data_IF_882000451643
#
_entry.id   IF_882000451643
#
_cell.length_a   1.000
_cell.length_b   1.000
_cell.length_c   1.000
_cell.angle_alpha   90.00
_cell.angle_beta   90.00
_cell.angle_gamma   90.00
#
_symmetry.space_group_name_H-M   'P 1'
#
loop_
_entity.id
_entity.type
_entity.pdbx_description
1 polymer ?
#
# COMPACT_ATOMS: atom_id res chain seq x y z
N UNK A 1 -32.77 14.84 -33.94
CA UNK A 1 -31.90 13.68 -33.59
C UNK A 1 -30.73 13.89 -32.70
N UNK A 2 -30.62 13.06 -32.09
CA UNK A 2 -29.59 13.12 -30.91
C UNK A 2 -28.08 13.17 -31.72
N UNK A 3 -27.05 14.42 -31.31
CA UNK A 3 -25.63 14.33 -31.29
C UNK A 3 -25.32 13.63 -30.28
N UNK A 4 -23.68 12.74 -31.00
CA UNK A 4 -23.29 11.83 -30.24
C UNK A 4 -21.73 12.92 -29.31
N UNK A 5 -22.02 12.49 -28.22
CA UNK A 5 -21.03 13.41 -27.00
C UNK A 5 -19.93 12.74 -26.87
N UNK A 6 -19.03 12.03 -27.84
CA UNK A 6 -17.66 11.27 -27.23
C UNK A 6 -16.52 12.05 -26.61
N UNK A 7 -16.81 11.95 -25.73
CA UNK A 7 -15.67 12.30 -24.29
C UNK A 7 -14.41 11.42 -24.42
N UNK A 8 -13.58 12.54 -25.40
CA UNK A 8 -11.89 11.45 -25.92
C UNK A 8 -11.45 11.52 -24.09
N UNK A 9 -11.54 10.22 -23.37
CA UNK A 9 -10.52 10.15 -22.40
C UNK A 9 -9.07 9.62 -23.24
N UNK A 10 -7.98 10.79 -22.31
CA UNK A 10 -7.06 11.04 -22.74
C UNK A 10 -5.64 9.76 -21.63
N UNK A 11 -5.72 9.08 -22.35
CA UNK A 11 -4.48 7.95 -21.93
C UNK A 11 -3.36 8.26 -21.87
N UNK A 12 -3.18 8.76 -20.43
CA UNK A 12 -1.39 9.49 -20.17
C UNK A 12 -0.42 8.39 -20.02
N UNK A 13 0.06 7.88 -21.48
CA UNK A 13 1.22 6.69 -21.11
C UNK A 13 2.03 7.56 -20.82
N UNK A 14 2.93 7.89 -19.73
CA UNK A 14 4.66 8.35 -19.46
C UNK A 14 4.97 7.54 -19.85
N UNK A 15 5.55 7.33 -21.29
CA UNK A 15 6.87 6.74 -21.41
C UNK A 15 7.77 7.76 -21.03
N UNK A 16 9.08 7.38 -19.83
CA UNK A 16 10.10 7.39 -19.61
C UNK A 16 11.47 7.89 -20.19
N UNK A 17 11.06 8.97 -21.40
CA UNK A 17 12.41 9.06 -22.27
C UNK A 17 13.75 9.38 -21.62
N UNK A 18 14.92 7.97 -21.35
CA UNK A 18 16.19 8.12 -20.73
C UNK A 18 17.02 8.35 -21.69
N UNK A 19 17.85 9.54 -21.25
CA UNK A 19 18.94 9.88 -22.08
C UNK A 19 20.04 10.95 -21.58
N UNK A 20 21.32 10.02 -20.66
CA UNK A 20 22.43 10.17 -20.72
C UNK A 20 23.04 11.24 -19.51
N UNK A 21 23.08 10.79 -18.79
CA UNK A 21 24.74 10.98 -18.25
C UNK A 21 25.19 11.99 -18.14
N UNK A 22 26.16 12.44 -17.15
CA UNK A 22 27.08 12.20 -16.68
C UNK A 22 27.34 13.46 -15.41
N UNK A 23 27.85 12.87 -14.21
CA UNK A 23 27.77 13.74 -12.94
C UNK A 23 27.98 12.45 -11.78
N UNK A 24 29.44 12.15 -11.42
CA UNK A 24 29.59 11.41 -10.15
C UNK A 24 29.72 13.06 -8.73
N UNK A 25 29.45 12.60 -8.15
CA UNK A 25 29.43 12.95 -6.13
C UNK A 25 30.26 11.57 -5.34
N UNK A 26 31.04 12.17 -4.94
CA UNK A 26 31.60 10.81 -3.91
C UNK A 26 32.01 11.30 -2.53
N UNK A 27 31.86 11.16 -1.68
CA UNK A 27 32.09 11.45 0.41
C UNK A 27 30.91 11.43 0.84
N UNK A 28 30.52 10.44 1.97
CA UNK A 28 29.27 10.67 2.62
C UNK A 28 29.26 9.17 3.33
N UNK A 29 30.44 8.53 4.07
CA UNK A 29 30.63 7.86 5.30
C UNK A 29 29.84 7.95 6.31
N UNK A 30 29.02 7.02 6.62
CA UNK A 30 27.89 6.77 7.47
C UNK A 30 27.48 5.25 7.84
N UNK A 31 28.18 4.11 8.06
CA UNK A 31 28.22 3.02 8.71
C UNK A 31 29.15 2.93 9.88
N UNK A 32 29.00 2.36 10.87
CA UNK A 32 28.33 1.53 11.45
C UNK A 32 27.13 1.75 12.86
N UNK A 33 26.17 1.30 13.09
CA UNK A 33 26.14 -0.63 13.60
C UNK A 33 24.87 -1.15 13.29
N UNK A 34 24.92 -2.04 12.98
CA UNK A 34 23.59 -3.51 13.21
C UNK A 34 23.62 -3.86 14.16
N UNK A 35 22.39 -3.86 15.37
CA UNK A 35 21.91 -4.59 16.34
C UNK A 35 20.79 -5.19 16.16
N UNK A 36 20.51 -6.66 15.58
CA UNK A 36 18.92 -6.99 15.88
C UNK A 36 17.97 -7.19 17.19
N UNK A 37 17.28 -6.02 16.84
CA UNK A 37 15.70 -5.84 17.79
C UNK A 37 15.39 -6.94 16.96
N UNK A 38 14.69 -7.89 17.28
CA UNK A 38 13.51 -8.32 17.16
C UNK A 38 12.63 -7.57 17.56
N UNK A 39 11.47 -7.37 16.85
CA UNK A 39 10.10 -6.72 16.97
C UNK A 39 8.92 -7.50 16.60
N UNK A 40 8.06 -7.92 17.27
CA UNK A 40 7.25 -8.37 18.09
C UNK A 40 5.90 -7.97 17.53
N UNK A 41 5.14 -8.11 16.45
CA UNK A 41 4.43 -6.66 16.32
C UNK A 41 2.94 -6.84 16.70
N UNK A 42 2.04 -6.04 16.68
CA UNK A 42 1.04 -5.96 17.70
C UNK A 42 -0.24 -4.81 16.85
N UNK A 43 -1.25 -4.87 16.64
CA UNK A 43 -2.54 -5.71 16.21
C UNK A 43 -3.46 -5.18 15.53
N UNK A 44 -4.50 -6.05 14.65
CA UNK A 44 -5.11 -5.38 13.79
C UNK A 44 -6.70 -6.57 14.39
N UNK A 45 -7.87 -5.72 14.53
CA UNK A 45 -8.93 -6.44 14.34
C UNK A 45 -9.71 -6.99 13.46
N UNK A 46 -10.08 -8.10 13.50
CA UNK A 46 -10.96 -8.81 12.18
C UNK A 46 -12.37 -9.25 13.18
N UNK A 47 -13.28 -8.82 12.54
CA UNK A 47 -14.96 -9.04 12.75
C UNK A 47 -15.64 -9.69 11.83
N UNK A 48 -16.56 -10.71 12.22
CA UNK A 48 -17.73 -11.33 11.43
C UNK A 48 -17.53 -12.14 10.39
N UNK A 49 -17.81 -13.36 10.60
CA UNK A 49 -17.71 -14.36 9.32
C UNK A 49 -19.99 -15.04 9.43
N UNK A 50 -20.20 -15.74 8.18
CA UNK A 50 -21.18 -15.40 8.00
C UNK A 50 -21.84 -16.84 7.79
N UNK A 51 -21.57 -18.20 8.53
CA UNK A 51 -22.42 -19.11 8.62
C UNK A 51 -22.05 -20.26 9.53
N UNK A 52 -23.23 -20.22 10.46
CA UNK A 52 -22.76 -21.51 11.63
C UNK A 52 -21.71 -21.51 12.52
N UNK A 53 -22.44 -22.90 13.17
CA UNK A 53 -21.46 -22.93 14.73
C UNK A 53 -19.86 -23.73 14.63
N UNK A 54 -19.32 -23.23 13.14
CA UNK A 54 -18.16 -23.78 12.48
C UNK A 54 -16.75 -22.55 12.66
N UNK A 55 -15.24 -23.07 12.97
CA UNK A 55 -14.49 -22.15 13.45
C UNK A 55 -14.13 -21.65 11.45
N UNK A 56 -13.89 -20.97 11.16
CA UNK A 56 -13.36 -20.16 10.08
C UNK A 56 -12.06 -21.45 9.84
N UNK A 57 -11.45 -21.83 8.20
CA UNK A 57 -10.40 -22.21 7.96
C UNK A 57 -10.11 -22.37 6.32
N UNK A 58 -9.06 -22.67 6.22
CA UNK A 58 -8.56 -22.68 4.94
C UNK A 58 -10.29 -23.41 3.86
N UNK A 59 -9.80 -22.41 2.77
CA UNK A 59 -10.49 -22.87 1.97
C UNK A 59 -11.81 -22.45 1.82
N UNK A 60 -12.64 -21.96 3.27
CA UNK A 60 -14.15 -21.08 3.14
C UNK A 60 -14.15 -19.58 2.64
N UNK A 61 -15.24 -19.50 2.43
CA UNK A 61 -15.20 -17.97 1.89
C UNK A 61 -15.57 -17.37 2.90
N UNK A 62 -15.54 -15.94 3.67
CA UNK A 62 -15.92 -15.30 4.65
C UNK A 62 -16.10 -13.62 4.00
N UNK A 63 -16.26 -13.00 4.89
CA UNK A 63 -16.86 -11.76 4.88
C UNK A 63 -16.36 -11.21 5.93
N UNK A 64 -15.52 -9.94 5.86
CA UNK A 64 -15.05 -9.44 7.35
C UNK A 64 -15.46 -7.66 7.31
N UNK A 65 -15.77 -7.27 8.79
CA UNK A 65 -14.48 -6.01 9.04
C UNK A 65 -13.53 -6.11 9.29
N UNK A 66 -12.59 -5.18 8.97
CA UNK A 66 -11.13 -4.92 9.07
C UNK A 66 -10.77 -3.53 9.23
N UNK A 67 -9.95 -3.68 10.25
CA UNK A 67 -9.41 -1.73 10.48
C UNK A 67 -7.75 -2.56 10.82
N UNK A 68 -6.48 -1.85 9.40
CA UNK A 68 -5.71 -1.98 9.82
C UNK A 68 -4.99 -0.68 10.19
N UNK A 69 -4.05 -0.73 11.44
CA UNK A 69 -3.48 0.42 11.94
C UNK A 69 -1.65 -0.12 12.04
N UNK A 70 -1.09 1.02 12.17
CA UNK A 70 0.55 1.07 12.48
C UNK A 70 0.81 1.42 13.73
N UNK A 71 1.93 0.83 14.57
CA UNK A 71 2.53 0.65 15.91
C UNK A 71 2.51 2.13 16.70
N UNK A 72 2.10 2.89 15.84
CA UNK A 72 1.77 4.59 16.72
C UNK A 72 0.02 5.21 16.62
N UNK A 73 -0.65 3.66 16.15
CA UNK A 73 -2.19 3.92 16.23
C UNK A 73 -2.44 4.84 14.82
N UNK A 74 -1.78 5.09 13.93
CA UNK A 74 -2.26 5.32 12.98
C UNK A 74 -3.36 4.40 11.60
N UNK A 75 -4.51 4.64 11.69
CA UNK A 75 -5.19 4.13 10.95
C UNK A 75 -4.38 3.98 9.48
N UNK A 76 -3.97 3.08 8.26
CA UNK A 76 -3.65 2.99 7.31
C UNK A 76 -4.69 2.30 6.16
N UNK A 77 -5.87 1.66 6.75
CA UNK A 77 -6.90 1.35 5.96
C UNK A 77 -8.01 0.86 6.77
N UNK A 78 -9.32 0.91 6.31
CA UNK A 78 -10.35 0.49 7.03
C UNK A 78 -11.85 0.26 6.26
N UNK A 79 -12.73 -0.60 6.58
CA UNK A 79 -13.74 -1.33 5.98
C UNK A 79 -14.72 -0.67 6.44
N UNK A 80 -14.64 -0.25 7.83
CA UNK A 80 -15.64 0.20 8.63
C UNK A 80 -16.32 1.52 8.10
N UNK A 81 -17.52 1.25 7.62
CA UNK A 81 -18.01 2.05 6.97
C UNK A 81 -18.21 1.74 5.27
N UNK A 82 -17.78 0.94 5.09
CA UNK A 82 -18.12 0.46 3.29
C UNK A 82 -18.84 -1.05 3.46
N UNK A 83 -18.52 -2.05 2.70
CA UNK A 83 -19.05 -3.44 2.46
C UNK A 83 -18.24 -3.77 3.25
N UNK A 84 -18.15 -5.12 3.60
CA UNK A 84 -16.90 -5.99 4.03
C UNK A 84 -16.67 -6.78 2.92
N UNK A 85 -15.31 -6.86 3.32
CA UNK A 85 -14.26 -7.77 2.51
C UNK A 85 -14.75 -8.78 2.39
N UNK A 86 -14.86 -9.73 1.49
CA UNK A 86 -15.31 -10.93 1.07
C UNK A 86 -13.62 -11.49 0.00
N UNK A 87 -13.36 -12.36 0.47
CA UNK A 87 -12.45 -13.31 -0.06
C UNK A 87 -12.50 -14.92 1.22
N UNK A 88 -11.62 -15.88 0.02
CA UNK A 88 -11.36 -17.07 0.44
C UNK A 88 -10.24 -17.56 1.36
N UNK A 89 -10.05 -17.77 2.20
CA UNK A 89 -9.09 -17.65 3.13
C UNK A 89 -7.86 -19.62 2.59
N UNK A 90 -6.88 -18.88 2.46
CA UNK A 90 -5.61 -19.61 1.81
C UNK A 90 -5.08 -19.69 0.25
N UNK A 91 -6.34 -18.83 -0.36
CA UNK A 91 -5.97 -18.74 -1.83
C UNK A 91 -5.18 -17.54 -1.83
N UNK A 92 -4.55 -16.62 -1.03
CA UNK A 92 -3.23 -15.55 -0.96
C UNK A 92 -3.62 -14.36 -1.93
N UNK A 93 -5.13 -14.22 -1.44
CA UNK A 93 -5.96 -13.07 -2.15
C UNK A 93 -5.65 -11.89 -1.18
N UNK A 94 -4.99 -12.30 0.54
CA UNK A 94 -4.68 -10.93 1.50
C UNK A 94 -3.46 -11.69 1.66
N UNK A 95 -2.84 -10.75 2.61
CA UNK A 95 -1.45 -11.22 2.80
C UNK A 95 -1.07 -12.07 4.13
N UNK A 96 0.09 -12.84 3.95
CA UNK A 96 0.02 -14.47 4.54
C UNK A 96 -0.36 -14.37 5.46
N UNK A 97 -0.01 -13.59 7.01
CA UNK A 97 -0.47 -12.98 8.24
C UNK A 97 -1.93 -13.14 8.49
N UNK A 98 -2.83 -12.53 7.29
CA UNK A 98 -4.45 -12.17 7.60
C UNK A 98 -4.63 -13.45 7.17
N UNK A 99 -4.81 -14.42 5.92
CA UNK A 99 -5.02 -15.67 5.92
C UNK A 99 -4.81 -16.57 6.84
N UNK A 100 -3.54 -16.52 7.31
CA UNK A 100 -3.42 -17.48 9.11
C UNK A 100 -4.03 -16.93 10.21
N UNK A 101 -4.30 -15.83 10.48
CA UNK A 101 -4.56 -15.38 11.84
C UNK A 101 -6.30 -15.33 12.07
N UNK A 102 -7.01 -15.06 10.40
CA UNK A 102 -8.85 -15.12 10.12
C UNK A 102 -9.42 -16.85 10.93
N UNK A 103 -8.27 -17.71 10.60
CA UNK A 103 -8.35 -19.34 11.14
C UNK A 103 -8.62 -19.21 12.49
N UNK A 104 -9.57 -20.04 12.81
CA UNK A 104 -10.05 -20.32 13.70
C UNK A 104 -11.26 -19.77 14.58
N UNK A 105 -12.01 -18.58 13.87
CA UNK A 105 -12.49 -17.52 14.21
C UNK A 105 -13.89 -17.96 13.62
N UNK A 106 -14.82 -17.84 14.94
CA UNK A 106 -16.50 -17.89 14.88
C UNK A 106 -17.28 -16.84 14.48
N UNK A 107 -18.54 -17.52 13.76
CA UNK A 107 -19.62 -16.07 13.36
C UNK A 107 -19.59 -14.96 14.45
N UNK A 108 -19.85 -13.52 14.22
CA UNK A 108 -19.44 -12.89 14.79
C UNK A 108 -18.49 -12.36 15.88
N UNK A 109 -17.58 -13.26 15.97
CA UNK A 109 -16.20 -12.74 16.68
C UNK A 109 -15.15 -11.91 16.54
N UNK A 110 -14.86 -11.41 17.39
CA UNK A 110 -13.63 -9.97 17.06
C UNK A 110 -12.70 -10.66 17.56
N UNK A 111 -11.86 -10.61 16.70
CA UNK A 111 -10.16 -10.38 17.13
C UNK A 111 -8.75 -9.63 16.51
N UNK A 112 -8.02 -9.16 17.78
CA UNK A 112 -6.64 -8.56 17.22
C UNK A 112 -5.84 -9.74 16.73
N UNK A 113 -5.14 -9.87 15.90
CA UNK A 113 -3.96 -10.56 15.11
C UNK A 113 -3.24 -9.99 15.16
N UNK A 114 -2.03 -10.18 14.50
CA UNK A 114 -0.67 -9.62 14.11
C UNK A 114 -0.12 -10.28 13.12
N UNK A 115 0.63 -9.76 12.29
CA UNK A 115 1.42 -10.18 10.95
C UNK A 115 2.77 -9.43 11.10
N UNK A 116 3.77 -10.35 11.25
CA UNK A 116 5.26 -9.64 11.31
C UNK A 116 5.29 -9.37 9.99
N UNK A 117 6.23 -8.17 9.67
CA UNK A 117 6.48 -7.17 8.45
C UNK A 117 6.68 -8.53 6.85
N UNK A 118 7.18 -9.23 7.08
CA UNK A 118 7.71 -10.73 6.14
C UNK A 118 6.03 -11.13 6.28
N UNK A 119 5.29 -11.48 6.68
CA UNK A 119 4.14 -11.60 6.54
C UNK A 119 2.96 -10.61 5.90
N UNK A 120 3.46 -9.80 5.72
CA UNK A 120 2.56 -8.42 5.57
C UNK A 120 3.22 -7.99 4.05
N UNK A 121 3.82 -6.15 4.51
CA UNK A 121 4.20 -6.06 2.90
C UNK A 121 5.23 -5.87 2.91
N UNK A 122 6.10 -6.64 3.71
CA UNK A 122 7.52 -6.74 3.42
C UNK A 122 8.78 -5.84 4.48
N UNK A 123 9.39 -5.50 4.79
CA UNK A 123 10.24 -4.40 5.46
C UNK A 123 10.29 -3.09 4.84
N UNK A 124 10.56 -2.40 5.47
CA UNK A 124 10.54 -0.77 4.76
C UNK A 124 11.58 -0.36 3.58
N UNK A 125 11.15 -0.20 2.44
CA UNK A 125 11.96 0.11 1.07
C UNK A 125 12.67 1.68 0.77
N UNK A 126 13.68 1.97 1.86
CA UNK A 126 13.80 3.12 1.32
C UNK A 126 14.25 3.86 0.48
N UNK A 127 14.62 2.39 -0.41
CA UNK A 127 14.90 2.49 -2.28
C UNK A 127 13.87 2.30 -2.92
N UNK A 128 12.65 2.15 -2.48
CA UNK A 128 11.68 2.37 -3.55
C UNK A 128 10.88 3.51 -3.24
N UNK A 129 11.45 4.23 -2.43
CA UNK A 129 10.82 5.90 -2.42
C UNK A 129 11.38 6.26 -3.59
N UNK A 130 10.78 7.62 -4.60
CA UNK A 130 11.04 8.11 -5.56
C UNK A 130 11.17 9.53 -5.37
N UNK A 131 11.89 10.26 -5.90
CA UNK A 131 11.71 11.64 -5.94
C UNK A 131 11.15 12.49 -6.95
N UNK A 132 10.49 12.71 -7.21
CA UNK A 132 9.87 13.19 -8.82
C UNK A 132 9.97 14.57 -9.05
N UNK A 133 10.25 15.03 -10.05
CA UNK A 133 10.90 16.75 -10.16
C UNK A 133 9.04 17.20 -10.62
N UNK A 134 8.54 18.40 -9.82
CA UNK A 134 7.07 18.72 -9.97
C UNK A 134 7.15 19.17 -11.35
N UNK A 135 8.09 19.21 -12.59
CA UNK A 135 7.66 19.67 -14.02
C UNK A 135 7.08 18.09 -14.87
N UNK A 136 7.47 17.01 -13.89
CA UNK A 136 6.61 15.83 -14.73
C UNK A 136 5.35 15.52 -14.18
N UNK A 137 5.30 15.61 -13.50
CA UNK A 137 3.33 16.02 -13.15
C UNK A 137 2.68 17.50 -13.82
N UNK A 138 1.67 17.16 -14.97
CA UNK A 138 0.96 18.48 -15.64
C UNK A 138 0.69 19.84 -14.19
N UNK A 139 1.08 20.58 -14.99
CA UNK A 139 0.77 22.66 -14.40
C UNK A 139 -0.19 22.60 -13.51
N UNK A 140 -1.21 21.73 -13.91
CA UNK A 140 -3.13 22.11 -13.45
C UNK A 140 -3.29 20.79 -12.23
N UNK A 141 -2.67 19.95 -12.21
CA UNK A 141 -2.69 19.34 -11.08
C UNK A 141 -2.28 20.07 -9.59
N UNK A 142 -3.48 19.65 -9.19
CA UNK A 142 -3.40 19.76 -7.21
C UNK A 142 -2.98 18.59 -6.65
N UNK A 143 -1.75 18.99 -6.50
CA UNK A 143 -0.54 17.60 -5.38
C UNK A 143 -0.95 17.42 -4.38
N UNK A 144 -1.64 16.34 -3.36
CA UNK A 144 -2.19 16.30 -2.12
C UNK A 144 -0.92 15.49 -1.59
N UNK A 145 -0.78 15.47 -0.28
CA UNK A 145 0.07 14.17 0.58
C UNK A 145 -1.14 12.69 1.28
N UNK A 146 -0.97 12.09 0.15
CA UNK A 146 -2.10 10.79 0.82
C UNK A 146 -2.83 10.78 -0.54
N UNK A 147 -2.13 11.52 -1.94
CA UNK A 147 -2.88 11.27 -3.15
C UNK A 147 -2.04 9.92 -3.56
N UNK A 148 -3.25 9.00 -4.23
CA UNK A 148 -2.82 7.75 -4.94
C UNK A 148 -2.51 8.09 -6.09
N UNK A 149 -1.49 7.86 -7.14
CA UNK A 149 -1.46 7.98 -8.48
C UNK A 149 -0.81 6.70 -8.86
N UNK A 150 -1.12 6.16 -10.24
CA UNK A 150 -0.35 5.56 -11.02
C UNK A 150 1.04 5.87 -11.84
N UNK A 151 2.00 5.02 -11.78
CA UNK A 151 3.10 4.90 -12.12
C UNK A 151 3.80 4.01 -13.35
N UNK A 152 4.52 4.46 -14.07
CA UNK A 152 4.39 3.24 -15.31
C UNK A 152 6.32 3.02 -14.75
N UNK A 153 6.30 1.96 -14.73
CA UNK A 153 7.85 1.53 -14.61
C UNK A 153 8.52 0.78 -15.72
N UNK A 154 9.76 1.13 -16.19
CA UNK A 154 10.46 0.39 -17.07
C UNK A 154 10.26 -0.64 -17.88
N UNK A 155 9.77 -1.66 -16.93
CA UNK A 155 9.01 -2.99 -17.67
C UNK A 155 7.72 -3.05 -18.08
N UNK A 156 6.92 -1.85 -18.28
CA UNK A 156 6.07 -1.62 -18.43
C UNK A 156 4.76 -1.79 -17.55
N UNK A 157 4.97 -2.56 -16.21
CA UNK A 157 4.10 -2.65 -15.35
C UNK A 157 3.81 -1.33 -14.64
N UNK A 158 2.43 -1.21 -14.63
CA UNK A 158 2.13 -0.31 -13.72
C UNK A 158 1.72 -0.37 -12.02
N UNK A 159 2.69 0.50 -11.33
CA UNK A 159 2.31 0.53 -9.83
C UNK A 159 1.15 1.65 -9.36
N UNK A 160 1.02 1.69 -8.38
CA UNK A 160 0.26 2.49 -7.54
C UNK A 160 1.11 2.60 -6.66
N UNK A 161 1.41 4.47 -6.20
CA UNK A 161 2.07 5.63 -5.86
C UNK A 161 1.61 6.26 -5.12
N UNK A 162 1.76 6.55 -3.50
CA UNK A 162 0.88 7.59 -2.48
C UNK A 162 1.74 8.49 -2.19
N UNK A 163 1.50 9.91 -2.59
CA UNK A 163 2.26 11.25 -2.47
C UNK A 163 2.39 10.86 -0.78
N UNK A 164 3.68 11.15 -0.55
CA UNK A 164 4.21 11.12 0.63
C UNK A 164 4.63 12.83 1.36
N UNK A 165 5.20 13.17 0.66
CA UNK A 165 5.56 14.68 0.46
C UNK A 165 5.60 15.52 -1.42
N UNK A 166 4.74 17.09 -0.79
CA UNK A 166 5.29 18.04 -1.91
C UNK A 166 5.55 19.42 -1.74
N UNK A 167 7.23 19.25 -2.04
CA UNK A 167 8.27 20.60 -1.58
C UNK A 167 7.50 21.42 -2.64
N UNK A 168 6.82 22.33 -2.48
CA UNK A 168 6.29 23.78 -2.92
C UNK A 168 7.69 25.05 -4.12
N UNK A 169 8.73 24.43 -2.86
CA UNK A 169 9.69 25.97 -3.54
C UNK A 169 10.80 24.79 -3.66
N UNK A 170 11.21 23.61 -3.61
CA UNK A 170 12.26 22.80 -4.38
C UNK A 170 11.75 22.03 -5.89
N UNK A 171 10.08 21.98 -5.69
CA UNK A 171 9.74 21.63 -6.61
C UNK A 171 9.94 19.87 -7.18
N UNK A 172 10.05 19.55 -5.85
CA UNK A 172 10.24 17.87 -6.13
C UNK A 172 8.86 17.48 -5.13
N UNK A 173 8.40 15.89 -5.53
CA UNK A 173 7.19 15.16 -4.95
C UNK A 173 8.03 14.00 -4.43
N UNK A 174 7.41 13.31 -3.19
CA UNK A 174 8.14 12.16 -2.69
C UNK A 174 7.33 11.59 -2.40
N UNK A 175 7.05 10.41 -3.10
CA UNK A 175 5.97 8.97 -3.99
C UNK A 175 7.00 8.20 -3.47
N UNK A 176 5.92 6.75 -2.93
CA UNK A 176 6.35 5.53 -2.54
C UNK A 176 5.13 4.83 -2.50
N UNK A 177 5.23 2.99 -2.81
CA UNK A 177 4.41 2.70 -3.28
C UNK A 177 3.04 2.49 -2.74
N UNK A 178 2.03 2.77 -2.64
CA UNK A 178 0.96 2.53 -1.86
C UNK A 178 0.21 1.57 -1.09
N UNK A 179 1.30 0.24 -1.65
CA UNK A 179 1.11 -1.11 -0.77
C UNK A 179 2.25 -1.19 -0.04
N UNK A 180 3.65 -0.10 0.30
CA UNK A 180 4.81 -0.17 0.77
C UNK A 180 4.55 -0.44 2.32
N UNK A 181 5.04 -0.82 3.20
CA UNK A 181 5.16 -0.71 4.58
C UNK A 181 5.40 0.73 4.66
N UNK A 182 4.58 1.07 5.63
CA UNK A 182 5.20 2.48 6.45
C UNK A 182 5.84 2.89 7.26
N UNK A 183 6.35 3.76 6.98
CA UNK A 183 7.43 4.17 7.72
C UNK A 183 6.74 4.65 9.61
N UNK A 184 7.25 3.23 10.33
CA UNK A 184 7.26 3.95 11.86
C UNK A 184 8.44 4.30 12.48
#
# INVERSE_FOLDING_TARGET
>A
MRSQSTKLIGILTIMVILLLASGCVEDGNLQPESKPVALEEHQEEIVAVQNGTAQAKEGDTIKVHYTGTLDDGTVFDSSVGREPLEFTIGLGQMIPGFDKGVVGLNLSESKTITIPADQAYGQYRADLVQVVARDQFPTDSELEVGQVLQANQPNGQIILVTITNVHRLERDVRCEPSFSPVKT
#
